data_IF_260398058218
#
_entry.id   IF_260398058218
#
_cell.length_a   1.000
_cell.length_b   1.000
_cell.length_c   1.000
_cell.angle_alpha   90.00
_cell.angle_beta   90.00
_cell.angle_gamma   90.00
#
_symmetry.space_group_name_H-M   'P 1'
#
loop_
_entity.id
_entity.type
_entity.pdbx_description
1 polymer ?
#
# COMPACT_ATOMS: atom_id res chain seq x y z
N UNK A 1 14.73 -11.40 0.19
CA UNK A 1 14.52 -11.21 -1.36
C UNK A 1 13.46 -10.49 -1.14
N UNK A 2 12.90 -9.56 -2.30
CA UNK A 2 11.47 -8.76 -2.17
C UNK A 2 10.80 -9.69 -3.08
N UNK A 3 9.41 -9.30 -3.04
CA UNK A 3 8.23 -10.24 -3.96
C UNK A 3 7.43 -9.63 -3.91
N UNK A 4 6.88 -8.95 -5.01
CA UNK A 4 5.19 -7.83 -5.36
C UNK A 4 4.76 -8.63 -6.13
N UNK A 5 3.36 -8.65 -6.08
CA UNK A 5 2.19 -8.86 -6.90
C UNK A 5 2.18 -8.36 -8.57
N UNK A 6 2.09 -9.18 -9.65
CA UNK A 6 2.07 -8.35 -10.89
C UNK A 6 1.82 -6.88 -11.18
N UNK A 7 2.60 -6.17 -11.33
CA UNK A 7 2.74 -4.72 -11.41
C UNK A 7 1.00 -4.43 -12.21
N UNK A 8 0.30 -3.72 -12.45
CA UNK A 8 -0.47 -3.56 -12.53
C UNK A 8 -2.22 -4.61 -12.52
N UNK A 9 -2.60 -4.24 -11.39
CA UNK A 9 -4.07 -4.53 -11.07
C UNK A 9 -5.02 -4.26 -11.97
N UNK A 10 -6.01 -4.42 -12.02
CA UNK A 10 -7.17 -3.98 -13.39
C UNK A 10 -8.29 -3.90 -12.09
N UNK A 11 -8.99 -3.23 -12.04
CA UNK A 11 -10.53 -3.04 -11.09
C UNK A 11 -12.00 -2.77 -11.27
N UNK A 12 -12.69 -2.60 -11.31
CA UNK A 12 -14.10 -2.14 -11.70
C UNK A 12 -14.46 -1.46 -10.52
N UNK A 13 -14.96 -0.60 -10.82
CA UNK A 13 -15.63 0.30 -9.89
C UNK A 13 -17.05 -0.67 -9.02
N UNK A 14 -16.58 -0.59 -7.68
CA UNK A 14 -17.04 -1.77 -6.48
C UNK A 14 -16.45 -2.52 -6.64
N UNK A 15 -15.68 -3.17 -6.94
CA UNK A 15 -14.67 -3.98 -6.69
C UNK A 15 -14.14 -4.10 -5.06
N UNK A 16 -13.70 -5.70 -4.73
CA UNK A 16 -12.68 -5.14 -4.09
C UNK A 16 -11.51 -6.24 -3.90
N UNK A 17 -10.41 -5.05 -4.12
CA UNK A 17 -8.80 -5.37 -4.77
C UNK A 17 -8.27 -5.71 -3.27
N UNK A 18 -6.71 -6.89 -3.21
CA UNK A 18 -5.88 -7.10 -2.97
C UNK A 18 -4.68 -6.85 -3.09
N UNK A 19 -3.93 -5.90 -2.80
CA UNK A 19 -2.21 -5.75 -3.73
C UNK A 19 -1.48 -5.91 -1.98
N UNK A 20 -0.81 -6.87 -2.75
CA UNK A 20 0.54 -7.43 -1.67
C UNK A 20 2.18 -7.21 -1.77
N UNK A 21 2.81 -6.78 -0.82
CA UNK A 21 3.93 -6.71 -0.70
C UNK A 21 4.79 -7.88 0.03
N UNK A 22 5.73 -8.48 -0.36
CA UNK A 22 6.53 -9.09 0.56
C UNK A 22 8.12 -8.77 0.45
N UNK A 23 8.59 -8.83 1.74
CA UNK A 23 9.83 -8.96 2.40
C UNK A 23 10.73 -9.88 3.38
N UNK A 24 11.68 -10.34 3.04
CA UNK A 24 12.24 -11.28 4.04
C UNK A 24 12.28 -11.12 5.54
N UNK A 25 12.86 -9.56 5.71
CA UNK A 25 13.87 -9.10 6.75
C UNK A 25 12.42 -8.18 7.18
N UNK A 26 11.06 -7.92 6.92
CA UNK A 26 10.38 -7.21 7.58
C UNK A 26 8.68 -7.49 7.87
N UNK A 27 8.34 -6.54 8.89
CA UNK A 27 6.98 -7.08 9.25
C UNK A 27 6.37 -5.42 9.86
N UNK A 28 6.61 -4.76 9.66
CA UNK A 28 5.69 -3.08 9.41
C UNK A 28 5.96 -2.88 8.21
N UNK A 29 4.69 -2.54 6.91
CA UNK A 29 4.57 -2.10 5.94
C UNK A 29 3.94 -0.51 5.81
N UNK A 30 4.14 0.32 5.35
CA UNK A 30 3.17 1.28 4.96
C UNK A 30 3.16 1.03 3.81
N UNK A 31 1.67 2.15 2.97
CA UNK A 31 1.08 1.96 2.06
C UNK A 31 1.12 3.28 1.61
N UNK A 32 1.57 3.75 0.24
CA UNK A 32 1.63 5.37 -0.28
C UNK A 32 0.49 5.08 -1.33
N UNK A 33 0.21 6.19 -2.10
CA UNK A 33 -0.71 6.32 -3.31
C UNK A 33 -0.36 7.72 -3.46
N UNK A 34 0.03 7.75 -5.39
CA UNK A 34 0.43 8.82 -5.91
C UNK A 34 -0.40 8.68 -6.96
N UNK A 35 -1.23 9.48 -7.29
CA UNK A 35 -2.47 9.62 -8.36
C UNK A 35 -1.80 10.59 -9.61
N UNK A 36 -0.90 11.52 -9.03
CA UNK A 36 -0.16 12.05 -10.29
C UNK A 36 1.40 11.83 -10.21
N UNK A 37 1.70 11.59 -11.93
CA UNK A 37 2.58 11.08 -11.81
C UNK A 37 4.04 12.45 -11.07
N UNK A 38 4.51 12.49 -10.59
CA UNK A 38 5.47 13.30 -9.77
C UNK A 38 4.63 13.98 -8.84
N UNK A 39 4.12 13.89 -8.36
CA UNK A 39 3.56 14.16 -7.13
C UNK A 39 4.11 13.67 -6.01
N UNK A 40 4.09 14.19 -5.05
CA UNK A 40 4.43 13.31 -3.72
C UNK A 40 2.99 12.46 -3.12
N UNK A 41 4.02 11.22 -3.02
CA UNK A 41 2.48 9.97 -2.28
C UNK A 41 1.92 10.61 -0.88
N UNK A 42 0.71 9.62 -0.93
CA UNK A 42 -0.10 9.85 0.51
C UNK A 42 0.38 8.68 1.02
N UNK A 43 0.02 8.58 1.97
CA UNK A 43 0.19 7.93 3.13
C UNK A 43 -1.46 7.20 3.31
N UNK A 44 -1.48 6.02 3.17
CA UNK A 44 -3.14 5.27 2.87
C UNK A 44 -2.64 4.38 4.02
N UNK A 45 -1.99 3.75 4.38
CA UNK A 45 -2.39 3.03 5.68
C UNK A 45 -0.40 3.25 6.29
N UNK A 46 -0.31 2.92 7.26
CA UNK A 46 1.11 3.15 8.29
C UNK A 46 0.55 1.78 9.34
N UNK A 47 2.14 1.27 9.61
CA UNK A 47 2.31 0.44 10.75
C UNK A 47 1.15 -1.04 10.63
N UNK A 48 1.20 -1.58 9.48
CA UNK A 48 0.23 -2.62 9.03
C UNK A 48 -0.86 -2.13 8.67
N UNK A 49 -1.40 -1.54 9.30
CA UNK A 49 -3.26 -1.79 9.56
C UNK A 49 -3.94 -0.16 10.36
N UNK A 50 -2.80 0.80 10.17
CA UNK A 50 -3.29 2.37 10.60
C UNK A 50 -3.38 2.40 9.76
N UNK A 51 -4.85 3.65 9.65
CA UNK A 51 -5.26 4.32 8.67
C UNK A 51 -4.98 5.97 9.14
N UNK A 52 -5.12 7.02 8.57
CA UNK A 52 -4.86 8.31 8.81
C UNK A 52 -6.61 8.56 8.43
N UNK A 53 -6.89 9.42 9.44
CA UNK A 53 -8.27 9.49 9.36
C UNK A 53 -8.50 10.76 8.41
N UNK A 54 -7.83 11.22 7.46
CA UNK A 54 -8.73 11.39 5.94
C UNK A 54 -8.68 10.65 4.85
N UNK A 55 -7.96 9.38 4.95
CA UNK A 55 -8.23 8.31 4.36
C UNK A 55 -9.20 7.80 4.44
N UNK A 56 -10.32 7.31 3.28
CA UNK A 56 -11.78 6.88 3.38
C UNK A 56 -11.75 5.36 4.36
N UNK A 57 -13.09 4.56 4.26
CA UNK A 57 -12.89 3.90 5.37
C UNK A 57 -12.93 2.47 4.77
N UNK A 58 -12.70 2.77 3.58
CA UNK A 58 -12.87 1.53 2.54
C UNK A 58 -11.42 1.02 1.74
N UNK A 59 -10.63 1.80 2.22
CA UNK A 59 -9.11 0.81 2.78
C UNK A 59 -8.71 0.17 4.11
N UNK A 60 -8.41 -0.61 3.77
CA UNK A 60 -7.48 -1.96 5.03
C UNK A 60 -6.10 -2.06 4.73
N UNK A 61 -5.42 -2.10 5.65
CA UNK A 61 -4.16 -2.43 5.97
C UNK A 61 -4.17 -4.09 6.65
N UNK A 62 -3.44 -5.29 6.43
CA UNK A 62 -3.05 -6.12 7.07
C UNK A 62 -1.83 -6.63 6.93
N UNK A 63 -1.34 -7.79 7.72
CA UNK A 63 -0.27 -8.13 7.80
C UNK A 63 -0.32 -9.68 7.70
N UNK A 64 0.16 -11.14 7.07
CA UNK A 64 0.58 -12.34 7.59
C UNK A 64 1.92 -12.74 7.09
N UNK A 65 2.94 -12.96 8.15
CA UNK A 65 3.70 -13.18 8.01
C UNK A 65 4.65 -12.32 7.95
N UNK A 66 5.28 -12.40 6.39
CA UNK A 66 5.85 -11.33 6.08
C UNK A 66 5.69 -10.74 4.93
N UNK A 67 3.71 -10.61 4.74
CA UNK A 67 3.27 -9.86 3.34
C UNK A 67 2.59 -9.25 4.01
N UNK A 68 2.83 -7.92 3.82
CA UNK A 68 1.91 -6.58 3.83
C UNK A 68 0.45 -7.08 2.81
N UNK A 69 -0.27 -6.90 3.15
CA UNK A 69 -1.97 -6.47 1.99
C UNK A 69 -2.51 -5.38 2.24
N UNK A 70 -2.76 -4.56 1.27
CA UNK A 70 -3.42 -3.40 1.04
C UNK A 70 -5.14 -4.00 0.47
N UNK A 71 -6.05 -3.58 0.95
CA UNK A 71 -7.22 -4.00 0.34
C UNK A 71 -8.25 -2.59 0.16
N UNK A 72 -8.59 -2.68 -0.96
CA UNK A 72 -9.50 -1.57 -0.98
C UNK A 72 -10.92 -2.31 -1.50
N UNK A 73 -11.44 -2.16 -0.66
CA UNK A 73 -12.89 -2.85 -0.75
C UNK A 73 -14.05 -1.49 -1.56
N UNK A 74 -14.97 -1.89 -2.67
CA UNK A 74 -15.92 -0.51 -3.26
C UNK A 74 -14.80 0.27 -3.98
N UNK A 75 -13.52 -0.25 -4.85
CA UNK A 75 -12.96 0.38 -5.58
C UNK A 75 -13.95 1.94 -5.88
N UNK A 76 -13.35 2.97 -6.33
CA UNK A 76 -13.81 4.20 -7.13
C UNK A 76 -12.86 4.26 -8.26
N UNK A 77 -13.71 5.30 -8.97
CA UNK A 77 -12.72 6.23 -9.78
C UNK A 77 -11.16 6.57 -9.72
N UNK A 78 -11.57 7.29 -8.58
CA UNK A 78 -10.52 8.39 -8.11
C UNK A 78 -9.78 7.43 -7.36
N UNK A 79 -9.65 5.98 -7.32
CA UNK A 79 -8.66 4.80 -6.52
C UNK A 79 -7.52 4.96 -7.79
N UNK A 80 -7.59 4.85 -8.75
CA UNK A 80 -7.06 5.02 -10.19
C UNK A 80 -5.18 5.74 -9.59
N UNK A 81 -4.51 5.03 -9.53
CA UNK A 81 -2.98 5.48 -8.68
C UNK A 81 -2.27 4.64 -8.87
N UNK A 82 -0.81 4.94 -8.59
CA UNK A 82 0.16 4.12 -8.59
C UNK A 82 0.27 3.66 -6.88
N UNK A 83 0.17 2.93 -6.38
CA UNK A 83 0.41 1.97 -5.19
C UNK A 83 2.03 1.82 -4.79
N UNK A 84 2.35 2.14 -3.79
CA UNK A 84 3.78 2.10 -3.08
C UNK A 84 3.39 1.29 -2.03
N UNK A 85 4.64 -0.09 -2.03
CA UNK A 85 4.44 -0.33 0.05
C UNK A 85 5.93 0.19 0.43
N UNK A 86 6.12 0.08 1.39
CA UNK A 86 7.53 0.58 2.22
C UNK A 86 7.27 -0.04 3.48
N UNK A 87 8.59 -0.40 4.16
CA UNK A 87 8.82 -0.10 5.17
C UNK A 87 9.53 0.50 6.65
N UNK A 88 8.86 0.75 7.52
CA UNK A 88 9.72 1.50 8.18
C UNK A 88 11.58 1.36 8.46
N UNK A 89 12.18 1.83 8.17
CA UNK A 89 13.44 1.70 8.46
C UNK A 89 14.18 2.73 9.66
N UNK A 90 14.88 2.27 10.94
CA UNK A 90 14.91 2.87 11.76
C UNK A 90 16.23 3.53 11.70
N UNK A 91 17.05 2.98 10.54
CA UNK A 91 18.25 3.83 10.46
C UNK A 91 18.00 5.35 9.31
N UNK A 92 17.11 5.57 9.01
CA UNK A 92 16.45 6.38 8.67
C UNK A 92 15.50 7.77 8.61
N UNK A 93 14.82 6.96 9.94
CA UNK A 93 13.93 7.70 11.00
C UNK A 93 12.42 7.31 10.05
N UNK A 94 12.37 6.92 9.11
CA UNK A 94 11.14 7.36 7.80
C UNK A 94 11.19 5.64 7.35
N UNK A 95 10.21 6.04 6.58
CA UNK A 95 9.48 4.60 5.34
C UNK A 95 10.05 4.58 4.33
N UNK A 96 11.18 3.45 4.27
CA UNK A 96 11.79 3.47 2.59
C UNK A 96 10.61 2.63 1.89
N UNK A 97 9.98 3.41 0.75
CA UNK A 97 9.37 2.53 -0.28
C UNK A 97 10.54 1.79 -1.12
N UNK A 98 9.73 0.66 -1.61
CA UNK A 98 10.34 -0.38 -1.96
C UNK A 98 9.97 -1.22 -3.06
N UNK A 99 8.57 -1.07 -3.47
CA UNK A 99 7.52 -1.44 -4.48
C UNK A 99 7.00 -0.71 -5.24
N UNK A 100 6.69 -0.31 -6.28
CA UNK A 100 5.39 -0.42 -7.19
C UNK A 100 4.51 -0.93 -7.72
N UNK A 101 3.48 -0.83 -7.43
CA UNK A 101 2.05 -1.63 -8.11
C UNK A 101 1.30 -0.91 -8.72
#
# INVERSE_FOLDING_TARGET
QMSCQPSLVSAKVGDTIKITCSHSSYNNYGWFQQKVPGSAPVTVIYDNSNRPSNIPSRFSGSISGNTGTLTISGVQAEDEAIYFCGSWDSSSGGYGVWCQQ
#
